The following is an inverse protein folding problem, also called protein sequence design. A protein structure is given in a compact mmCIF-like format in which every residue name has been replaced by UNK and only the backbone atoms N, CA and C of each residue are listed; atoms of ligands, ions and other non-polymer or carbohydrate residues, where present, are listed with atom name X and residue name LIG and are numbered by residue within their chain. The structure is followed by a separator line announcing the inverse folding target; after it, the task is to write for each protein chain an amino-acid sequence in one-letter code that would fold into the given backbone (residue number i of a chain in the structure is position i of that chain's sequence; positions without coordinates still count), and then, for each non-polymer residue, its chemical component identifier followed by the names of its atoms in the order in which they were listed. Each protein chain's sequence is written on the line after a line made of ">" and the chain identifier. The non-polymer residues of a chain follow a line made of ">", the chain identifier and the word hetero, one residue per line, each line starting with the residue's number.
data_IF_643350487921
#
_entry.id   IF_643350487921
#
_cell.length_a   1.000
_cell.length_b   1.000
_cell.length_c   1.000
_cell.angle_alpha   90.00
_cell.angle_beta   90.00
_cell.angle_gamma   90.00
#
_symmetry.space_group_name_H-M   'P 1'
#
loop_
_entity.id
_entity.type
_entity.pdbx_description
1 polymer ?
#
# COMPACT_ATOMS: atom_id res chain seq x y z
N UNK A 1 21.59 21.68 -30.02
CA UNK A 1 22.48 22.36 -28.76
C UNK A 1 21.20 21.64 -27.84
N UNK A 2 21.62 20.72 -26.82
CA UNK A 2 21.00 19.97 -26.00
C UNK A 2 20.47 21.15 -24.67
N UNK A 3 19.46 21.67 -24.44
CA UNK A 3 18.76 22.01 -23.03
C UNK A 3 18.62 21.49 -22.14
N UNK A 4 17.95 21.78 -20.87
CA UNK A 4 18.36 21.23 -19.48
C UNK A 4 17.16 20.70 -19.87
N UNK A 5 15.76 21.27 -20.38
CA UNK A 5 14.54 20.71 -20.47
C UNK A 5 14.39 19.50 -21.55
N UNK A 6 15.30 19.68 -22.52
CA UNK A 6 15.46 18.73 -23.83
C UNK A 6 15.94 17.29 -22.85
N UNK A 7 17.31 17.72 -22.21
CA UNK A 7 17.69 16.28 -21.70
C UNK A 7 17.38 15.74 -21.03
N UNK A 8 15.88 16.34 -19.60
CA UNK A 8 15.54 15.45 -18.83
C UNK A 8 14.12 15.29 -19.07
N UNK A 9 13.83 15.63 -20.71
CA UNK A 9 12.65 14.84 -21.60
C UNK A 9 13.15 13.78 -21.89
N UNK A 10 14.39 14.09 -22.39
CA UNK A 10 15.01 12.42 -23.25
C UNK A 10 14.93 10.96 -21.84
N UNK A 11 15.67 11.77 -20.85
CA UNK A 11 15.61 10.83 -19.23
C UNK A 11 14.79 10.55 -19.00
N UNK A 12 13.14 10.97 -19.11
CA UNK A 12 12.23 10.44 -18.66
C UNK A 12 11.67 9.54 -19.71
N UNK A 13 11.99 9.59 -20.99
CA UNK A 13 10.98 8.81 -21.93
C UNK A 13 11.99 7.81 -21.81
N UNK A 14 13.37 7.86 -21.56
CA UNK A 14 14.48 6.89 -21.78
C UNK A 14 14.42 5.51 -20.94
N UNK A 15 13.42 5.91 -19.82
CA UNK A 15 12.94 4.98 -18.44
C UNK A 15 14.55 5.39 -17.61
N UNK A 16 15.36 6.18 -17.80
CA UNK A 16 16.33 5.93 -16.81
C UNK A 16 15.98 5.83 -15.66
N UNK A 17 14.25 6.12 -14.99
CA UNK A 17 14.01 6.36 -13.91
C UNK A 17 13.69 5.15 -13.21
N UNK A 18 13.17 3.61 -13.86
CA UNK A 18 12.76 2.56 -13.32
C UNK A 18 13.53 2.00 -12.49
N UNK A 19 12.96 1.30 -11.86
CA UNK A 19 13.38 0.97 -10.55
C UNK A 19 14.04 1.58 -9.24
N UNK A 20 13.32 3.27 -8.76
CA UNK A 20 13.50 3.88 -8.56
C UNK A 20 12.54 4.00 -6.84
N UNK A 21 12.96 3.74 -5.66
CA UNK A 21 12.55 3.42 -4.58
C UNK A 21 12.79 4.90 -4.11
N UNK A 22 13.89 5.57 -4.19
CA UNK A 22 14.44 6.61 -3.53
C UNK A 22 15.15 7.45 -4.78
N UNK A 23 15.06 8.95 -4.41
CA UNK A 23 15.94 9.46 -5.17
C UNK A 23 17.72 9.06 -4.93
N UNK A 24 18.14 8.63 -4.00
CA UNK A 24 19.27 8.06 -4.08
C UNK A 24 19.68 6.71 -4.90
N UNK A 25 18.33 6.03 -4.93
CA UNK A 25 18.32 4.97 -5.99
C UNK A 25 18.68 5.32 -7.56
N UNK A 26 17.97 6.14 -7.49
CA UNK A 26 17.59 6.56 -9.13
C UNK A 26 19.29 7.47 -9.51
N UNK A 27 19.93 8.42 -8.46
CA UNK A 27 20.83 9.05 -8.65
C UNK A 27 22.15 7.62 -9.01
N UNK A 28 21.93 6.64 -7.65
CA UNK A 28 23.00 5.12 -8.71
C UNK A 28 22.70 4.81 -9.94
N UNK A 29 21.11 4.92 -10.05
CA UNK A 29 21.05 4.33 -11.56
C UNK A 29 21.20 5.29 -12.83
N UNK A 30 21.62 6.79 -12.42
CA UNK A 30 22.17 7.45 -13.24
C UNK A 30 23.64 7.35 -13.38
N UNK A 31 24.53 7.38 -12.17
CA UNK A 31 25.53 7.57 -12.19
C UNK A 31 26.47 5.89 -12.79
N UNK A 32 25.65 5.20 -13.06
CA UNK A 32 25.98 3.91 -14.52
C UNK A 32 25.27 3.79 -15.35
N UNK A 33 24.55 4.63 -15.71
CA UNK A 33 24.03 5.07 -17.12
C UNK A 33 24.39 6.20 -17.96
N UNK A 34 24.37 6.92 -17.54
CA UNK A 34 24.88 8.49 -17.59
C UNK A 34 25.94 9.09 -17.33
N UNK A 35 26.78 10.14 -18.14
CA UNK A 35 27.52 11.13 -17.53
C UNK A 35 27.91 11.62 -16.45
N UNK A 36 28.86 11.81 -16.11
CA UNK A 36 28.96 12.90 -14.81
C UNK A 36 28.04 13.95 -14.79
N UNK A 37 28.19 14.73 -16.16
CA UNK A 37 27.83 16.10 -16.08
C UNK A 37 26.42 15.50 -16.23
N UNK A 38 25.68 14.67 -17.16
CA UNK A 38 24.50 14.41 -16.81
C UNK A 38 23.87 14.17 -15.57
N UNK A 39 24.40 13.03 -14.65
CA UNK A 39 24.24 13.01 -12.93
C UNK A 39 23.78 14.50 -12.62
N UNK A 40 25.04 15.44 -12.93
CA UNK A 40 25.10 16.62 -11.52
C UNK A 40 23.88 17.64 -12.28
N UNK A 41 23.49 17.65 -13.83
CA UNK A 41 22.04 18.18 -14.39
C UNK A 41 20.87 17.23 -13.44
N UNK A 42 20.65 16.24 -13.93
CA UNK A 42 19.73 16.35 -13.24
C UNK A 42 19.48 16.28 -11.36
N UNK A 43 20.31 15.49 -10.97
CA UNK A 43 20.58 16.15 -9.40
C UNK A 43 20.17 17.50 -8.95
N UNK A 44 21.04 18.32 -9.99
CA UNK A 44 20.71 20.19 -9.39
C UNK A 44 19.54 20.58 -9.81
N UNK A 45 18.79 19.77 -10.97
CA UNK A 45 17.77 20.21 -11.31
C UNK A 45 16.01 19.70 -10.31
N UNK A 46 16.27 18.87 -9.53
CA UNK A 46 15.72 18.03 -8.68
C UNK A 46 16.04 18.96 -7.84
N UNK A 47 17.17 19.19 -6.87
CA UNK A 47 17.08 20.24 -5.89
C UNK A 47 16.44 21.70 -6.01
N UNK A 48 16.52 21.82 -7.50
CA UNK A 48 16.05 23.63 -7.80
C UNK A 48 14.14 22.52 -8.08
N UNK A 49 13.72 21.91 -8.19
CA UNK A 49 12.09 21.56 -8.26
C UNK A 49 11.90 21.18 -6.72
N UNK A 50 12.78 20.75 -5.89
CA UNK A 50 12.39 20.87 -4.11
C UNK A 50 12.48 22.22 -3.71
N UNK A 51 12.98 22.97 -3.96
CA UNK A 51 13.46 24.13 -3.79
C UNK A 51 12.58 25.57 -4.34
N UNK A 52 11.29 25.33 -5.17
CA UNK A 52 10.97 26.15 -6.02
C UNK A 52 10.42 27.95 -5.40
N UNK A 53 10.52 27.82 -3.92
CA UNK A 53 9.95 29.57 -3.73
C UNK A 53 11.46 30.10 -3.35
N UNK A 54 12.12 29.06 -3.55
CA UNK A 54 13.77 29.79 -3.18
C UNK A 54 14.66 28.50 -2.02
N UNK A 55 15.86 29.09 -2.01
CA UNK A 55 16.30 27.91 -1.21
C UNK A 55 16.53 27.45 -0.18
N UNK A 56 15.61 26.93 0.72
CA UNK A 56 15.67 26.27 2.00
C UNK A 56 15.95 25.27 2.47
N UNK A 57 17.38 24.76 2.84
CA UNK A 57 18.19 23.69 3.06
C UNK A 57 17.74 23.01 4.20
N UNK A 58 17.18 23.89 5.29
CA UNK A 58 16.43 23.29 6.43
C UNK A 58 15.47 22.54 6.12
N UNK A 59 14.19 23.14 5.81
CA UNK A 59 13.27 22.32 4.58
C UNK A 59 13.21 21.44 3.66
N UNK A 60 14.50 21.63 3.34
CA UNK A 60 14.71 20.39 2.25
C UNK A 60 15.14 19.42 2.83
N UNK A 61 16.02 19.74 3.70
CA UNK A 61 16.83 18.31 4.63
C UNK A 61 15.64 17.80 5.25
N UNK A 62 15.06 18.31 5.95
CA UNK A 62 13.42 17.62 6.83
C UNK A 62 12.23 17.16 6.38
N UNK A 63 12.47 17.45 4.92
CA UNK A 63 11.06 17.11 4.31
C UNK A 63 11.05 16.77 2.64
N UNK A 64 12.34 17.45 2.04
CA UNK A 64 12.76 16.47 0.62
C UNK A 64 13.75 15.18 0.67
N UNK A 65 14.81 15.27 1.75
CA UNK A 65 15.60 14.42 1.91
C UNK A 65 14.62 13.01 3.09
N UNK A 66 14.06 12.39 2.46
CA UNK A 66 13.00 11.45 3.37
C UNK A 66 13.31 10.32 3.03
N UNK A 67 14.73 9.76 2.44
CA UNK A 67 15.62 8.89 2.87
C UNK A 67 16.23 8.64 4.23
N UNK A 68 15.82 7.28 4.85
CA UNK A 68 16.72 6.66 5.65
C UNK A 68 18.37 5.98 5.57
N UNK A 69 19.42 6.56 6.85
CA UNK A 69 20.88 6.07 6.39
C UNK A 69 21.05 4.44 6.60
N UNK A 70 21.70 4.48 5.33
CA UNK A 70 22.80 5.36 4.29
C UNK A 70 22.03 5.63 3.56
N UNK A 71 21.28 5.97 2.97
CA UNK A 71 20.88 6.74 1.55
C UNK A 71 20.31 7.85 1.76
N UNK A 72 20.30 8.60 2.91
CA UNK A 72 20.10 10.04 3.15
C UNK A 72 21.27 10.79 3.06
N UNK A 73 22.55 9.99 3.44
CA UNK A 73 24.07 10.54 3.30
C UNK A 73 24.27 10.48 1.87
N UNK A 74 24.13 9.49 0.83
CA UNK A 74 24.73 9.45 -0.28
C UNK A 74 23.67 10.69 -1.09
N UNK A 75 22.38 10.54 -0.69
CA UNK A 75 22.22 11.95 -1.22
C UNK A 75 22.61 13.21 -0.95
N UNK A 76 22.33 13.55 0.55
CA UNK A 76 23.14 14.69 0.60
C UNK A 76 24.83 14.92 -0.15
N UNK A 77 25.28 13.81 -0.01
CA UNK A 77 27.09 14.36 -0.60
C UNK A 77 26.60 14.54 -1.81
N UNK A 78 26.16 13.50 -2.80
CA UNK A 78 26.45 13.85 -4.31
C UNK A 78 25.22 14.56 -4.75
N UNK A 79 24.31 15.49 -3.53
CA UNK A 79 23.75 16.99 -4.23
C UNK A 79 24.51 17.78 -3.70
N UNK A 80 25.29 17.83 -2.79
CA UNK A 80 26.63 18.76 -2.60
C UNK A 80 27.88 19.14 -3.95
N UNK A 81 28.07 17.71 -4.23
CA UNK A 81 29.15 17.12 -5.19
C UNK A 81 28.08 17.98 -5.97
N UNK A 82 27.60 17.42 -7.37
CA UNK A 82 26.69 18.24 -8.18
C UNK A 82 26.58 19.18 -8.04
N UNK A 83 26.30 19.95 -6.79
CA UNK A 83 25.66 21.95 -6.63
C UNK A 83 27.29 22.48 -6.70
N UNK A 84 28.39 21.84 -6.71
CA UNK A 84 29.62 22.23 -6.47
C UNK A 84 30.38 21.96 -7.96
N UNK A 85 29.93 21.10 -8.77
CA UNK A 85 30.24 20.86 -10.03
C UNK A 85 29.96 22.01 -10.80
N UNK A 86 28.60 22.38 -10.67
CA UNK A 86 27.62 23.13 -11.41
C UNK A 86 28.57 24.98 -10.84
N UNK A 87 29.37 24.97 -10.13
CA UNK A 87 29.53 26.54 -9.58
C UNK A 87 29.04 26.89 -7.97
N UNK A 88 27.96 26.33 -7.73
CA UNK A 88 27.03 26.99 -6.69
C UNK A 88 27.74 26.30 -5.47
N UNK A 89 28.79 26.52 -5.33
CA UNK A 89 29.65 26.10 -3.85
C UNK A 89 29.25 26.68 -2.45
N UNK A 90 28.64 27.90 -2.49
CA UNK A 90 28.31 28.25 -1.15
C UNK A 90 26.82 27.61 -0.85
N UNK A 91 26.60 26.96 -1.44
CA UNK A 91 25.18 26.19 -0.94
C UNK A 91 25.57 24.62 -0.85
N UNK A 92 26.58 23.94 -2.03
CA UNK A 92 27.09 22.91 -1.39
C UNK A 92 27.81 22.84 -0.23
N UNK A 93 28.61 24.15 0.16
CA UNK A 93 28.96 23.74 1.36
C UNK A 93 28.07 23.87 3.09
N UNK A 94 26.55 24.38 2.51
CA UNK A 94 25.84 24.18 3.48
C UNK A 94 24.93 22.89 3.45
N UNK A 95 24.48 22.34 2.31
CA UNK A 95 24.30 21.02 2.09
C UNK A 95 24.41 20.31 2.73
N UNK A 96 25.73 19.90 2.93
CA UNK A 96 26.79 19.11 4.07
C UNK A 96 26.81 19.20 5.65
N UNK A 97 25.86 20.49 5.89
CA UNK A 97 25.92 21.00 7.50
C UNK A 97 24.40 20.82 7.60
N UNK A 98 23.99 20.90 6.64
CA UNK A 98 21.87 20.68 7.02
C UNK A 98 21.62 20.08 8.05
N UNK A 99 21.05 20.57 9.17
CA UNK A 99 19.84 19.97 10.25
C UNK A 99 18.71 19.45 9.59
N UNK A 100 18.63 17.87 9.74
CA UNK A 100 17.72 17.46 9.72
C UNK A 100 17.15 17.57 11.05
N UNK A 101 15.44 18.16 10.53
CA UNK A 101 14.89 18.82 12.08
C UNK A 101 13.29 17.61 11.72
N UNK A 102 13.35 16.89 10.83
CA UNK A 102 12.01 15.98 10.46
C UNK A 102 11.60 15.27 12.19
N UNK A 103 10.32 15.34 12.31
CA UNK A 103 9.57 14.53 13.06
C UNK A 103 10.41 13.05 13.65
N UNK A 104 11.00 12.36 12.28
CA UNK A 104 11.68 11.25 12.12
C UNK A 104 12.71 11.14 12.78
N UNK A 105 13.80 12.28 12.79
CA UNK A 105 14.99 12.64 12.85
C UNK A 105 15.16 13.01 14.82
N UNK A 106 14.20 13.66 14.69
CA UNK A 106 13.71 13.96 16.11
C UNK A 106 13.19 12.92 17.32
N UNK A 107 12.51 12.44 16.60
CA UNK A 107 12.34 10.59 17.31
C UNK A 107 13.59 9.87 17.49
N UNK A 108 14.38 9.80 16.55
CA UNK A 108 15.43 9.01 16.43
C UNK A 108 16.72 9.42 17.43
N UNK A 109 16.98 10.60 16.98
CA UNK A 109 17.73 11.41 18.60
C UNK A 109 17.10 11.45 19.58
N UNK A 110 15.74 11.38 19.78
CA UNK A 110 15.25 11.03 21.40
C UNK A 110 15.49 9.54 21.55
N UNK A 111 15.11 8.47 21.16
CA UNK A 111 16.04 7.12 21.03
C UNK A 111 17.30 6.96 21.34
N UNK A 112 17.71 7.49 20.69
CA UNK A 112 19.13 7.75 20.85
C UNK A 112 19.94 8.07 21.98
N UNK A 113 19.04 8.89 22.61
CA UNK A 113 19.32 9.89 23.72
C UNK A 113 19.14 9.47 25.32
N UNK A 114 17.85 8.48 24.71
CA UNK A 114 17.10 7.95 26.21
C UNK A 114 17.35 6.26 26.56
N UNK A 115 18.09 5.89 27.92
CA UNK A 115 17.87 4.90 28.32
C UNK A 115 16.93 4.50 29.10
N UNK A 116 15.43 5.27 28.94
CA UNK A 116 14.56 5.05 29.91
C UNK A 116 13.40 5.74 29.34
N UNK A 117 12.40 5.04 29.23
CA UNK A 117 10.77 5.59 29.37
C UNK A 117 10.50 6.71 29.70
N UNK A 118 11.41 7.17 31.19
CA UNK A 118 10.54 8.57 31.84
C UNK A 118 11.58 9.78 31.35
N UNK A 119 13.06 10.11 30.45
CA UNK A 119 13.15 11.03 29.78
C UNK A 119 12.54 11.13 28.49
N UNK A 120 12.14 9.80 27.92
CA UNK A 120 11.12 9.74 26.59
C UNK A 120 10.28 10.52 26.80
N UNK A 121 8.93 10.58 28.30
CA UNK A 121 7.49 10.90 28.20
C UNK A 121 8.64 12.76 28.85
N UNK A 122 9.38 12.61 29.12
CA UNK A 122 10.00 14.66 29.60
C UNK A 122 9.90 15.06 28.53
N UNK A 123 10.57 14.21 27.48
CA UNK A 123 11.07 14.77 26.36
C UNK A 123 10.12 15.08 25.22
N UNK A 124 8.83 14.19 25.54
CA UNK A 124 7.77 14.63 25.06
C UNK A 124 7.09 16.27 25.08
N UNK A 125 7.01 16.48 26.43
CA UNK A 125 6.06 17.33 27.02
C UNK A 125 7.02 18.90 26.51
N UNK A 126 8.03 19.07 25.54
CA UNK A 126 7.97 20.22 24.94
C UNK A 126 7.79 20.05 22.97
N UNK A 127 7.10 19.23 22.82
CA UNK A 127 7.11 19.47 21.45
C UNK A 127 5.11 19.46 21.33
N UNK A 128 4.92 20.43 20.59
CA UNK A 128 3.66 20.71 20.63
C UNK A 128 2.68 20.20 19.45
N UNK A 129 2.06 19.08 19.78
CA UNK A 129 1.11 18.15 18.95
C UNK A 129 0.50 18.38 17.70
N UNK A 130 0.24 20.12 17.60
CA UNK A 130 -0.53 20.38 16.80
C UNK A 130 0.73 20.83 15.79
N UNK A 131 1.53 21.36 16.25
CA UNK A 131 3.13 21.75 15.11
C UNK A 131 3.88 20.40 14.46
N UNK A 132 3.62 19.53 15.25
CA UNK A 132 4.59 18.44 14.52
C UNK A 132 2.89 17.54 13.94
N UNK A 133 1.60 17.35 13.60
CA UNK A 133 0.50 16.84 13.21
C UNK A 133 0.97 18.21 11.90
N UNK A 134 1.16 18.85 11.96
CA UNK A 134 1.04 20.13 10.67
C UNK A 134 2.25 20.07 10.14
N UNK A 135 3.44 19.40 10.34
CA UNK A 135 4.70 19.24 9.89
C UNK A 135 4.82 17.92 9.29
N UNK A 136 3.98 16.72 9.44
CA UNK A 136 3.21 15.54 8.84
C UNK A 136 2.70 15.92 7.79
N UNK A 137 1.70 16.37 8.23
CA UNK A 137 0.69 16.54 7.10
C UNK A 137 1.46 17.53 5.96
N UNK A 138 2.38 18.63 6.01
CA UNK A 138 3.54 18.95 4.54
C UNK A 138 4.18 18.16 4.50
N UNK A 139 4.57 17.05 4.65
CA UNK A 139 5.43 16.08 4.69
C UNK A 139 4.61 15.18 3.67
N UNK A 140 3.08 14.45 4.10
CA UNK A 140 2.45 13.81 3.39
C UNK A 140 2.10 14.88 1.68
N UNK A 141 2.03 16.33 2.46
CA UNK A 141 1.37 17.14 0.84
C UNK A 141 2.45 17.05 0.22
N UNK A 142 3.54 16.94 0.18
CA UNK A 142 4.91 17.14 -0.64
C UNK A 142 5.18 15.91 -1.11
N UNK A 143 5.46 14.84 -0.17
CA UNK A 143 6.01 13.00 -1.21
C UNK A 143 4.24 13.24 -1.80
N UNK A 144 3.46 13.12 -1.64
CA UNK A 144 2.11 12.58 -3.02
C UNK A 144 1.04 13.79 -2.75
N UNK A 145 1.62 14.71 -3.69
CA UNK A 145 0.45 15.99 -3.80
C UNK A 145 -0.68 16.13 -4.22
N UNK A 146 -0.86 14.33 -5.13
CA UNK A 146 -2.27 14.37 -5.81
C UNK A 146 -2.87 13.68 -4.50
N UNK A 147 -2.35 12.56 -3.88
CA UNK A 147 -3.32 11.86 -2.27
C UNK A 147 -3.44 12.75 -1.36
N UNK A 148 -2.69 14.16 -1.15
CA UNK A 148 -2.99 15.33 -0.26
C UNK A 148 -3.89 16.18 -0.61
N UNK A 149 -3.75 16.51 -2.14
CA UNK A 149 -5.25 17.36 -2.97
C UNK A 149 -6.25 16.41 -2.60
N UNK A 150 -6.49 15.68 -3.38
CA UNK A 150 -7.74 14.14 -2.86
C UNK A 150 -7.99 14.53 -1.58
N UNK A 151 -7.09 14.63 -0.49
CA UNK A 151 -7.35 14.31 1.14
C UNK A 151 -8.23 15.70 1.54
N UNK A 152 -7.92 16.61 0.77
CA UNK A 152 -8.04 18.52 0.83
C UNK A 152 -7.33 19.21 1.62
N UNK A 153 -6.06 18.19 1.97
CA UNK A 153 -4.56 19.17 2.19
C UNK A 153 -4.35 20.32 1.54
N UNK A 154 -3.84 20.97 2.24
CA UNK A 154 -3.27 22.71 1.79
C UNK A 154 -1.97 21.98 1.33
N UNK A 155 -1.91 22.30 -0.47
CA UNK A 155 -1.07 21.73 -1.27
C UNK A 155 -0.33 23.27 -1.21
N UNK A 156 0.92 23.66 -0.14
CA UNK A 156 1.03 24.88 -0.04
C UNK A 156 1.58 25.24 -1.22
N UNK A 157 1.60 26.21 -1.59
CA UNK A 157 2.32 26.68 -2.69
C UNK A 157 3.08 27.30 -2.63
N UNK A 158 4.55 26.85 -2.95
CA UNK A 158 5.94 27.53 -2.79
C UNK A 158 6.15 29.02 -1.78
N UNK A 159 5.69 29.44 -0.85
CA UNK A 159 6.11 30.73 0.14
C UNK A 159 7.01 30.81 -0.32
N UNK A 160 7.39 32.16 -0.68
CA UNK A 160 8.97 32.99 -0.75
C UNK A 160 9.40 32.87 0.27
N UNK A 161 11.03 32.36 0.12
CA UNK A 161 11.99 32.04 0.84
C UNK A 161 12.85 33.05 0.95
N UNK A 162 12.93 33.85 1.66
CA UNK A 162 13.63 34.97 2.33
C UNK A 162 15.43 34.29 2.03
N UNK A 163 15.97 35.28 0.93
CA UNK A 163 17.30 35.42 0.40
C UNK A 163 18.15 35.21 1.35
N UNK A 164 19.41 34.36 1.17
CA UNK A 164 19.95 33.73 2.15
C UNK A 164 21.03 34.55 1.94
N UNK A 165 22.32 35.39 2.24
CA UNK A 165 23.47 35.62 1.62
C UNK A 165 24.05 34.88 1.68
N UNK A 166 24.40 33.92 2.55
CA UNK A 166 25.41 32.75 2.64
C UNK A 166 25.13 31.47 1.73
N UNK A 167 24.05 31.52 0.85
CA UNK A 167 24.08 30.71 -0.15
C UNK A 167 23.86 31.23 -1.61
N UNK A 168 23.91 30.92 -2.55
CA UNK A 168 23.18 30.93 -4.09
C UNK A 168 21.98 30.83 -4.17
N UNK A 169 21.13 32.00 -4.94
CA UNK A 169 19.83 31.84 -5.09
C UNK A 169 19.35 31.16 -5.99
N UNK A 170 18.20 30.80 -5.63
CA UNK A 170 17.50 29.94 -6.69
C UNK A 170 18.34 30.00 -8.04
N UNK A 171 18.04 31.70 -8.67
CA UNK A 171 17.86 31.72 -10.03
C UNK A 171 19.58 31.95 -10.35
N UNK A 172 20.72 32.33 -9.06
CA UNK A 172 21.88 32.17 -9.05
C UNK A 172 21.84 30.78 -10.06
N UNK A 173 22.08 29.86 -9.13
CA UNK A 173 21.82 28.46 -9.41
C UNK A 173 21.14 27.40 -10.63
N UNK A 174 20.22 28.16 -10.75
CA UNK A 174 19.45 28.13 -12.12
C UNK A 174 20.02 28.89 -13.43
N UNK A 175 21.30 29.73 -13.25
CA UNK A 175 22.17 30.06 -14.54
C UNK A 175 22.93 29.43 -14.43
N UNK A 176 23.87 29.59 -13.52
CA UNK A 176 25.21 28.17 -13.63
C UNK A 176 24.58 27.01 -13.59
N UNK A 177 23.78 26.22 -13.61
CA UNK A 177 23.11 25.13 -14.08
C UNK A 177 23.14 24.97 -15.76
N UNK A 178 22.38 26.70 -16.54
CA UNK A 178 22.14 26.77 -17.74
C UNK A 178 23.83 26.74 -18.37
N UNK A 179 24.93 27.67 -17.53
CA UNK A 179 25.71 27.93 -17.92
C UNK A 179 26.82 26.35 -18.18
N UNK A 180 26.28 25.59 -17.09
CA UNK A 180 27.12 24.19 -17.20
C UNK A 180 27.09 23.42 -18.07
N UNK A 181 25.25 23.17 -18.86
CA UNK A 181 25.23 22.61 -19.57
C UNK A 181 25.45 22.97 -20.95
N UNK A 182 25.44 24.55 -21.17
CA UNK A 182 26.37 24.80 -22.60
C UNK A 182 27.67 24.56 -22.23
N UNK A 183 28.64 24.67 -21.17
CA UNK A 183 30.15 23.94 -21.40
C UNK A 183 30.13 22.17 -21.35
N UNK A 184 29.49 21.29 -21.64
CA UNK A 184 29.19 20.25 -21.24
C UNK A 184 28.28 19.59 -22.16
N UNK A 185 28.00 20.23 -23.25
CA UNK A 185 27.44 19.37 -24.63
C UNK A 185 27.76 18.26 -25.03
N UNK A 186 29.51 18.45 -25.14
CA UNK A 186 29.54 16.68 -25.57
C UNK A 186 29.73 15.65 -25.30
N UNK A 187 29.77 16.08 -23.48
CA UNK A 187 29.44 15.12 -22.39
C UNK A 187 27.98 14.41 -22.69
N UNK A 188 26.62 15.18 -22.47
CA UNK A 188 25.38 14.99 -22.73
C UNK A 188 25.11 14.34 -24.43
N UNK A 189 25.45 14.89 -25.39
CA UNK A 189 25.83 14.35 -26.47
C UNK A 189 26.13 13.15 -26.60
N UNK A 190 27.12 12.81 -26.02
CA UNK A 190 27.33 10.92 -25.70
C UNK A 190 26.54 10.15 -25.02
N UNK A 191 25.82 11.02 -24.13
CA UNK A 191 24.35 9.99 -23.16
C UNK A 191 23.43 9.38 -24.44
N UNK A 192 23.22 10.22 -25.18
CA UNK A 192 22.18 10.28 -26.12
C UNK A 192 22.79 9.49 -27.36
N UNK A 193 23.97 9.62 -27.79
CA UNK A 193 24.45 8.43 -28.65
C UNK A 193 25.01 7.29 -28.32
N UNK A 194 25.18 7.09 -26.91
CA UNK A 194 25.38 5.52 -25.79
C UNK A 194 24.03 4.54 -25.82
N UNK A 195 22.96 5.70 -25.42
CA UNK A 195 21.33 5.40 -24.95
C UNK A 195 20.21 4.92 -26.01
N UNK A 196 20.75 6.06 -26.95
CA UNK A 196 19.95 5.95 -28.35
C UNK A 196 18.46 7.17 -28.06
N UNK A 197 18.21 7.93 -28.99
CA UNK A 197 16.66 8.37 -28.38
C UNK A 197 15.40 7.51 -28.87
N UNK A 198 14.61 7.78 -27.91
CA UNK A 198 13.16 6.48 -28.18
C UNK A 198 12.03 7.88 -28.89
N UNK A 199 12.39 9.11 -28.73
CA UNK A 199 11.75 10.50 -29.42
C UNK A 199 11.65 10.29 -31.07
N UNK A 200 12.71 10.16 -31.15
CA UNK A 200 13.02 10.01 -32.97
C UNK A 200 12.44 8.39 -33.56
N UNK A 201 12.01 7.49 -32.51
CA UNK A 201 11.37 6.39 -33.38
C UNK A 201 10.34 6.80 -34.10
N UNK A 202 9.81 6.06 -35.08
CA UNK A 202 8.73 6.01 -36.03
C UNK A 202 7.14 6.16 -35.02
N UNK A 203 6.06 6.42 -34.92
CA UNK A 203 5.40 6.45 -34.17
C UNK A 203 5.31 6.72 -32.86
N UNK A 204 6.64 7.20 -32.34
CA UNK A 204 6.88 7.42 -30.96
C UNK A 204 5.27 8.29 -30.65
N UNK A 205 5.08 8.34 -29.19
CA UNK A 205 3.49 8.97 -28.27
C UNK A 205 4.02 8.69 -27.64
N UNK A 206 3.84 9.93 -26.81
CA UNK A 206 4.51 10.67 -25.06
C UNK A 206 3.93 9.83 -24.15
N UNK A 207 2.62 9.93 -24.39
CA UNK A 207 1.78 9.26 -23.74
C UNK A 207 1.46 7.37 -23.27
N UNK A 208 1.87 7.19 -24.66
CA UNK A 208 2.09 5.91 -24.60
C UNK A 208 3.25 5.13 -24.15
N UNK A 209 4.25 5.66 -24.28
CA UNK A 209 5.41 5.71 -23.85
C UNK A 209 5.47 5.88 -22.03
N UNK A 210 4.94 6.49 -21.35
CA UNK A 210 4.91 6.46 -20.15
C UNK A 210 4.01 5.48 -19.65
N UNK A 211 3.04 5.20 -20.36
CA UNK A 211 2.00 4.29 -20.03
C UNK A 211 3.19 3.08 -19.88
N UNK A 212 3.90 2.62 -21.09
CA UNK A 212 4.81 1.53 -20.82
C UNK A 212 5.53 1.44 -20.36
N UNK A 213 6.27 2.10 -19.69
CA UNK A 213 7.48 2.48 -18.57
C UNK A 213 6.96 2.00 -17.47
N UNK A 214 5.33 3.07 -17.15
CA UNK A 214 4.53 2.67 -15.72
C UNK A 214 4.29 1.10 -15.62
N UNK A 215 3.99 0.85 -16.88
CA UNK A 215 3.77 -0.93 -17.08
C UNK A 215 4.78 -1.71 -16.58
N UNK A 216 6.21 -0.97 -16.81
CA UNK A 216 7.28 -1.99 -16.86
C UNK A 216 7.96 -1.65 -15.31
N UNK A 217 7.69 -0.47 -14.66
CA UNK A 217 8.23 -0.43 -13.32
C UNK A 217 6.83 -1.29 -12.53
N UNK A 218 5.74 -1.38 -13.23
CA UNK A 218 4.68 -1.72 -12.07
C UNK A 218 5.05 -3.56 -11.79
N UNK A 219 5.41 -4.37 -13.16
CA UNK A 219 5.81 -5.68 -13.36
C UNK A 219 7.20 -6.12 -12.27
N UNK A 220 8.01 -4.96 -12.64
CA UNK A 220 9.27 -4.84 -11.90
C UNK A 220 8.76 -5.05 -10.31
N UNK A 221 8.32 -4.03 -9.71
CA UNK A 221 7.72 -4.00 -8.29
C UNK A 221 7.13 -5.39 -7.97
N UNK A 222 6.08 -5.69 -8.65
CA UNK A 222 5.55 -7.21 -8.31
C UNK A 222 5.93 -8.10 -8.72
N UNK A 223 7.27 -8.10 -9.56
CA UNK A 223 8.63 -9.22 -9.69
C UNK A 223 9.24 -9.42 -8.51
N UNK A 224 9.53 -8.30 -7.85
CA UNK A 224 10.43 -8.20 -6.70
C UNK A 224 9.40 -8.48 -5.16
N UNK A 225 7.96 -8.26 -5.20
CA UNK A 225 7.47 -8.43 -4.20
C UNK A 225 7.56 -10.40 -4.28
N UNK A 226 7.18 -10.66 -5.41
CA UNK A 226 6.75 -12.01 -5.85
C UNK A 226 8.37 -13.09 -5.24
N UNK A 227 9.22 -12.26 -5.48
CA UNK A 227 10.69 -12.77 -5.09
C UNK A 227 10.83 -13.00 -3.27
N UNK A 228 10.33 -11.85 -3.06
CA UNK A 228 11.15 -11.65 -1.19
C UNK A 228 9.73 -12.60 -1.07
N UNK A 229 8.50 -12.77 -1.33
CA UNK A 229 7.08 -13.86 -0.81
C UNK A 229 7.54 -15.50 -0.92
N UNK A 230 8.28 -15.79 -2.26
CA UNK A 230 8.82 -16.28 -2.37
C UNK A 230 10.10 -16.99 -1.30
N UNK A 231 11.16 -16.34 -0.62
CA UNK A 231 11.72 -16.66 -0.27
C UNK A 231 11.12 -16.96 1.63
N UNK A 232 10.54 -15.96 1.78
CA UNK A 232 9.99 -16.21 3.27
C UNK A 232 9.04 -17.17 3.00
N UNK A 233 8.32 -17.81 2.09
CA UNK A 233 7.58 -18.91 1.57
C UNK A 233 8.42 -20.29 2.12
N UNK A 234 9.67 -19.88 1.51
CA UNK A 234 10.51 -21.42 1.52
C UNK A 234 11.05 -20.99 2.51
N UNK A 235 11.63 -20.54 3.48
CA UNK A 235 12.04 -20.37 4.59
C UNK A 235 11.28 -20.88 5.70
N UNK A 236 10.28 -20.18 5.80
CA UNK A 236 8.55 -20.91 6.74
C UNK A 236 8.65 -22.49 6.61
N UNK A 237 8.86 -22.89 5.50
CA UNK A 237 8.42 -23.78 5.11
C UNK A 237 9.49 -25.11 5.58
N UNK A 238 10.83 -24.70 5.46
CA UNK A 238 11.79 -25.44 6.32
C UNK A 238 11.93 -25.02 7.88
N UNK A 239 11.61 -24.09 8.64
CA UNK A 239 11.33 -24.18 9.29
C UNK A 239 10.13 -24.73 10.19
N UNK A 240 8.76 -24.87 9.03
CA UNK A 240 7.98 -25.81 10.04
C UNK A 240 8.34 -26.86 9.80
N UNK A 241 9.04 -27.23 9.23
CA UNK A 241 9.06 -29.20 9.37
C UNK A 241 9.86 -29.37 10.29
N UNK A 242 10.71 -28.43 10.81
CA UNK A 242 11.78 -28.65 12.06
C UNK A 242 11.10 -28.36 13.11
N UNK A 243 9.96 -27.55 12.84
CA UNK A 243 9.98 -27.42 14.86
C UNK A 243 8.99 -28.07 14.92
N UNK A 244 7.79 -28.56 13.86
CA UNK A 244 6.72 -29.29 14.08
C UNK A 244 7.10 -31.11 14.09
N UNK A 245 8.50 -31.57 13.65
CA UNK A 245 9.02 -32.81 14.01
C UNK A 245 9.84 -32.65 15.40
N UNK A 246 9.75 -31.27 16.01
CA UNK A 246 10.27 -31.76 17.67
C UNK A 246 9.00 -31.51 18.43
N UNK A 247 8.36 -30.08 18.42
CA UNK A 247 7.18 -29.73 18.92
C UNK A 247 5.81 -30.28 19.13
N UNK A 248 5.41 -30.73 17.83
CA UNK A 248 4.13 -30.89 17.29
C UNK A 248 3.51 -29.84 16.81
N UNK A 249 2.19 -30.14 16.41
CA UNK A 249 0.96 -28.68 16.02
C UNK A 249 0.95 -27.61 16.98
N UNK A 250 0.98 -27.67 18.26
CA UNK A 250 1.19 -26.61 18.95
C UNK A 250 2.08 -25.89 18.92
N UNK A 251 3.46 -26.27 18.86
CA UNK A 251 4.96 -25.12 18.47
C UNK A 251 4.85 -24.78 17.49
N UNK A 252 4.14 -25.22 16.13
CA UNK A 252 3.89 -24.99 14.67
C UNK A 252 2.82 -23.51 14.31
N UNK A 253 2.06 -23.38 15.67
CA UNK A 253 1.06 -22.82 14.68
C UNK A 253 1.45 -21.15 14.61
N UNK A 254 2.06 -20.88 14.56
CA UNK A 254 2.66 -18.88 14.41
C UNK A 254 3.40 -19.35 12.76
N UNK A 255 3.96 -20.38 12.60
CA UNK A 255 4.72 -20.88 11.36
C UNK A 255 3.46 -21.17 10.03
N UNK A 256 2.60 -22.12 10.69
CA UNK A 256 1.70 -22.61 10.23
C UNK A 256 0.49 -20.70 9.71
N UNK A 257 0.21 -20.01 10.92
CA UNK A 257 -0.50 -18.68 10.14
C UNK A 257 0.41 -18.08 9.10
N UNK A 258 2.05 -17.73 8.81
CA UNK A 258 2.54 -17.05 8.14
C UNK A 258 3.04 -17.94 6.82
N UNK A 259 2.42 -19.22 6.60
CA UNK A 259 2.54 -19.50 5.91
C UNK A 259 0.88 -20.14 5.09
N UNK A 260 -0.17 -19.79 5.38
CA UNK A 260 -1.74 -19.08 4.85
C UNK A 260 -1.53 -18.12 4.63
N UNK A 261 -0.67 -17.15 5.33
CA UNK A 261 -1.00 -15.61 5.10
C UNK A 261 -0.35 -15.62 3.46
N UNK A 262 0.66 -15.93 3.12
CA UNK A 262 0.87 -16.25 1.47
C UNK A 262 0.54 -16.72 1.06
N UNK A 263 -0.18 -18.12 1.23
CA UNK A 263 -1.08 -18.86 0.14
C UNK A 263 -1.96 -18.37 0.10
N UNK A 264 -2.60 -17.71 0.79
CA UNK A 264 -4.25 -17.19 0.55
C UNK A 264 -3.89 -16.08 -0.39
N UNK A 265 -2.62 -15.09 -0.05
CA UNK A 265 -2.48 -13.91 -0.58
C UNK A 265 -2.26 -14.10 -2.46
N UNK A 266 -2.20 -15.28 -2.57
CA UNK A 266 -1.71 -15.86 -4.15
C UNK A 266 -2.86 -16.91 -4.69
N UNK A 267 -3.44 -17.33 -3.44
CA UNK A 267 -4.40 -18.54 -3.92
C UNK A 267 -5.75 -18.35 -4.87
N UNK A 268 -6.03 -18.84 -5.91
CA UNK A 268 -6.95 -18.87 -7.26
C UNK A 268 -5.83 -17.80 -8.23
N UNK A 269 -4.93 -16.92 -8.08
CA UNK A 269 -4.64 -16.34 -9.11
C UNK A 269 -3.92 -17.81 -10.22
N UNK A 270 -3.58 -17.76 -11.82
CA UNK A 270 -3.59 -18.45 -12.44
C UNK A 270 -1.38 -18.59 -12.61
N UNK A 271 -0.90 -19.50 -12.46
CA UNK A 271 0.53 -20.05 -12.92
C UNK A 271 1.08 -18.72 -13.74
N UNK A 272 1.04 -18.27 -14.58
CA UNK A 272 1.78 -17.56 -15.70
C UNK A 272 1.68 -16.21 -15.43
N UNK A 273 0.62 -15.48 -13.69
CA UNK A 273 0.98 -14.38 -13.47
C UNK A 273 1.71 -14.79 -11.43
N UNK A 274 1.93 -15.21 -11.08
CA UNK A 274 3.29 -15.71 -10.49
C UNK A 274 4.61 -15.89 -11.22
N UNK A 275 5.93 -15.32 -10.17
CA UNK A 275 7.14 -15.43 -10.79
C UNK A 275 7.36 -17.23 -10.58
N UNK A 276 8.29 -17.41 -11.21
CA UNK A 276 8.40 -18.86 -11.17
C UNK A 276 9.00 -19.37 -9.91
N UNK A 277 9.46 -18.42 -9.44
CA UNK A 277 10.07 -19.24 -7.85
C UNK A 277 8.49 -18.99 -6.67
N UNK A 278 7.97 -18.07 -6.94
CA UNK A 278 6.80 -18.21 -6.07
C UNK A 278 5.87 -19.50 -6.27
N UNK A 279 5.74 -19.61 -7.71
CA UNK A 279 4.95 -20.89 -7.95
C UNK A 279 5.32 -22.23 -7.55
N UNK A 280 6.73 -22.18 -7.82
CA UNK A 280 7.56 -23.51 -7.04
C UNK A 280 7.21 -23.71 -5.56
N UNK A 281 7.43 -22.12 -4.77
CA UNK A 281 7.56 -22.02 -3.40
C UNK A 281 6.03 -22.30 -3.20
N UNK A 282 4.68 -21.81 -3.66
CA UNK A 282 3.42 -21.92 -3.82
C UNK A 282 2.90 -23.79 -3.29
N UNK A 283 3.70 -24.64 -5.05
CA UNK A 283 3.79 -25.71 -4.59
C UNK A 283 3.87 -26.61 -3.67
N UNK A 284 5.03 -26.56 -3.45
CA UNK A 284 5.84 -27.06 -2.41
C UNK A 284 5.05 -26.45 -0.80
N UNK A 285 4.57 -25.37 -0.75
CA UNK A 285 3.57 -25.39 0.61
C UNK A 285 2.46 -26.13 0.54
N UNK A 286 1.44 -26.26 -1.11
CA UNK A 286 0.36 -26.78 -0.79
C UNK A 286 0.33 -28.52 -0.55
N UNK A 287 2.28 -28.95 -0.79
CA UNK A 287 2.33 -30.55 -0.92
C UNK A 287 2.60 -30.40 1.13
N UNK A 288 2.63 -29.44 1.53
CA UNK A 288 3.43 -29.82 3.24
C UNK A 288 2.03 -29.68 3.92
N UNK A 289 0.94 -28.57 3.42
CA UNK A 289 -0.28 -28.83 4.06
C UNK A 289 -0.78 -29.82 3.77
N UNK A 290 -0.88 -30.33 2.61
CA UNK A 290 -1.52 -32.30 2.13
C UNK A 290 -0.94 -32.94 3.48
N UNK A 291 0.69 -32.75 3.29
CA UNK A 291 0.91 -34.11 4.80
C UNK A 291 0.42 -33.57 6.13
N UNK A 292 0.39 -32.42 6.50
CA UNK A 292 0.28 -31.82 7.97
C UNK A 292 -1.33 -31.31 8.04
N UNK A 293 -2.49 -32.29 7.46
CA UNK A 293 -3.88 -32.08 7.74
C UNK A 293 -4.04 -31.60 8.92
N UNK A 294 -3.75 -31.93 10.07
CA UNK A 294 -4.08 -32.28 11.63
C UNK A 294 -3.75 -30.91 11.99
N UNK A 295 -2.62 -30.14 11.42
CA UNK A 295 -2.83 -28.65 11.80
C UNK A 295 -3.05 -27.56 10.62
N UNK A 296 -2.64 -27.81 9.45
CA UNK A 296 -3.51 -26.69 7.99
C UNK A 296 -4.74 -27.48 7.95
N UNK A 297 -5.54 -28.40 8.33
CA UNK A 297 -7.60 -28.20 8.14
C UNK A 297 -7.76 -29.41 9.20
N UNK A 298 -7.32 -28.60 10.51
CA UNK A 298 -7.82 -29.02 11.82
C UNK A 298 -9.04 -29.74 11.11
N UNK A 299 -10.26 -30.16 11.82
CA UNK A 299 -11.47 -30.84 12.37
C UNK A 299 -11.87 -29.61 13.00
N UNK A 300 -13.18 -28.64 13.21
CA UNK A 300 -14.03 -28.25 13.51
C UNK A 300 -14.51 -28.44 14.98
N UNK A 301 -14.54 -29.93 14.91
CA UNK A 301 -14.98 -30.66 16.38
C UNK A 301 -14.97 -32.28 15.91
N UNK A 302 -14.83 -32.68 17.02
CA UNK A 302 -14.83 -34.44 17.00
C UNK A 302 -16.42 -34.82 17.46
N UNK A 303 -17.24 -34.61 16.64
CA UNK A 303 -18.30 -35.16 15.73
C UNK A 303 -18.66 -35.40 14.27
N UNK A 304 -18.81 -36.56 13.97
CA UNK A 304 -18.84 -37.32 12.58
C UNK A 304 -20.60 -36.47 12.41
N UNK A 305 -21.30 -35.92 13.00
CA UNK A 305 -22.53 -35.62 12.50
C UNK A 305 -22.62 -34.15 12.41
N UNK A 306 -22.03 -33.26 13.05
CA UNK A 306 -22.10 -32.08 12.84
C UNK A 306 -21.01 -31.43 11.91
N UNK A 307 -20.11 -32.46 11.46
CA UNK A 307 -18.52 -32.39 10.33
C UNK A 307 -19.49 -32.35 9.25
N UNK A 308 -21.12 -33.22 9.26
CA UNK A 308 -21.60 -33.20 8.20
C UNK A 308 -22.28 -31.93 7.42
N UNK A 309 -22.91 -31.73 9.04
CA UNK A 309 -23.72 -30.94 8.55
C UNK A 309 -22.74 -29.25 8.40
N UNK A 310 -21.47 -29.28 8.85
CA UNK A 310 -20.66 -27.85 8.31
C UNK A 310 -20.63 -27.90 6.56
N UNK A 311 -20.36 -29.22 5.98
CA UNK A 311 -20.09 -29.95 4.68
C UNK A 311 -21.46 -29.43 3.61
N UNK A 312 -22.69 -30.03 4.66
CA UNK A 312 -24.20 -29.22 3.58
C UNK A 312 -23.72 -27.73 3.11
N UNK A 313 -22.89 -27.06 4.00
CA UNK A 313 -22.97 -25.27 3.50
C UNK A 313 -21.59 -24.89 2.66
N UNK A 314 -21.27 -26.16 1.91
CA UNK A 314 -20.16 -25.92 0.94
C UNK A 314 -18.98 -26.10 1.62
N UNK A 315 -17.35 -26.03 0.83
CA UNK A 315 -16.07 -26.21 1.32
C UNK A 315 -15.78 -24.99 2.47
N UNK A 316 -15.34 -25.70 3.50
CA UNK A 316 -15.21 -24.78 4.57
C UNK A 316 -13.20 -24.81 5.12
N UNK A 317 -13.56 -23.89 5.44
CA UNK A 317 -11.63 -24.00 6.43
C UNK A 317 -12.09 -23.75 7.80
N UNK A 318 -11.11 -24.50 8.84
CA UNK A 318 -11.08 -24.28 9.90
C UNK A 318 -9.86 -23.83 11.05
N UNK A 319 -9.70 -22.46 11.44
CA UNK A 319 -8.84 -21.82 12.68
C UNK A 319 -9.17 -22.61 13.66
N UNK A 320 -8.24 -22.36 14.46
CA UNK A 320 -7.97 -22.95 15.63
C UNK A 320 -7.23 -21.67 16.58
N UNK A 321 -7.57 -20.56 17.35
CA UNK A 321 -7.20 -19.46 18.35
C UNK A 321 -7.50 -19.50 19.59
N UNK A 322 -6.87 -19.45 20.84
CA UNK A 322 -6.87 -18.76 21.85
C UNK A 322 -8.14 -19.40 22.97
N UNK A 323 -8.19 -20.90 22.21
CA UNK A 323 -9.77 -21.45 22.98
C UNK A 323 -10.70 -21.38 21.94
N UNK A 324 -10.59 -20.45 20.84
CA UNK A 324 -11.87 -20.34 19.94
C UNK A 324 -11.59 -21.39 18.85
N UNK A 325 -12.40 -22.12 18.00
CA UNK A 325 -12.58 -22.46 16.52
C UNK A 325 -13.77 -21.54 15.47
N UNK A 326 -12.73 -21.34 14.75
CA UNK A 326 -13.26 -20.36 13.45
C UNK A 326 -13.48 -21.15 12.62
N UNK A 327 -14.76 -21.19 11.81
CA UNK A 327 -14.96 -21.83 10.73
C UNK A 327 -15.18 -21.02 9.51
N UNK A 328 -15.06 -20.87 8.50
CA UNK A 328 -15.37 -20.23 7.46
C UNK A 328 -15.55 -21.03 6.11
N UNK A 329 -16.27 -20.21 5.43
CA UNK A 329 -16.72 -20.89 4.51
C UNK A 329 -16.58 -19.59 3.03
N UNK A 330 -15.79 -19.74 2.53
CA UNK A 330 -15.67 -18.40 0.99
C UNK A 330 -17.06 -18.27 0.12
N UNK A 331 -17.70 -19.07 0.39
CA UNK A 331 -18.56 -19.50 -0.88
C UNK A 331 -19.87 -20.30 -0.42
N UNK A 332 -20.56 -20.02 0.41
CA UNK A 332 -21.54 -20.78 1.38
C UNK A 332 -22.51 -20.97 0.59
N UNK A 333 -23.10 -22.39 0.39
CA UNK A 333 -24.26 -22.94 -0.84
C UNK A 333 -25.42 -22.13 -0.02
N UNK A 334 -25.96 -21.29 -1.15
CA UNK A 334 -27.35 -20.89 -1.06
C UNK A 334 -27.70 -19.83 -0.24
N UNK A 335 -26.49 -19.09 0.37
CA UNK A 335 -26.67 -17.53 0.53
C UNK A 335 -25.99 -16.87 -0.86
N UNK A 336 -26.46 -16.85 -1.83
CA UNK A 336 -26.38 -16.27 -3.11
C UNK A 336 -27.50 -14.69 -3.44
N UNK A 337 -26.95 -13.83 -4.05
CA UNK A 337 -27.48 -12.94 -4.50
C UNK A 337 -27.11 -12.29 -5.93
N UNK A 338 -27.95 -11.69 -6.77
CA UNK A 338 -27.24 -10.88 -7.73
C UNK A 338 -26.11 -9.60 -7.85
N UNK A 339 -25.94 -9.47 -7.14
CA UNK A 339 -25.47 -7.91 -6.76
C UNK A 339 -24.19 -8.31 -5.72
N UNK A 340 -23.82 -9.28 -4.88
CA UNK A 340 -23.14 -9.30 -4.35
C UNK A 340 -22.46 -10.72 -4.06
N UNK A 341 -21.19 -11.09 -3.32
CA UNK A 341 -20.90 -12.52 -2.29
C UNK A 341 -20.76 -12.67 -1.86
N UNK A 342 -21.27 -13.81 -1.03
CA UNK A 342 -21.19 -13.53 0.43
C UNK A 342 -19.81 -14.49 0.96
N UNK A 343 -19.22 -14.38 1.80
CA UNK A 343 -18.50 -15.35 3.35
C UNK A 343 -19.10 -15.44 4.53
N UNK A 344 -19.16 -16.79 4.91
CA UNK A 344 -19.93 -17.17 6.28
C UNK A 344 -18.59 -17.46 7.33
N UNK A 345 -19.05 -16.79 8.15
CA UNK A 345 -17.63 -17.24 9.72
C UNK A 345 -19.15 -17.32 10.82
N UNK A 346 -18.03 -18.65 11.56
CA UNK A 346 -18.76 -19.31 12.67
C UNK A 346 -17.99 -19.21 13.45
N UNK A 347 -17.92 -18.21 14.94
CA UNK A 347 -17.24 -18.55 15.74
C UNK A 347 -17.36 -18.97 17.36
N UNK A 348 -16.59 -20.48 17.93
CA UNK A 348 -17.33 -20.67 19.13
C UNK A 348 -15.98 -21.10 19.95
N UNK A 349 -16.65 -21.59 20.89
CA UNK A 349 -15.15 -22.44 22.02
C UNK A 349 -15.13 -23.61 21.87
N UNK A 350 -13.77 -23.93 21.59
CA UNK A 350 -13.06 -24.97 20.83
C UNK A 350 -13.42 -26.43 21.46
N UNK A 351 -14.05 -27.57 20.58
CA UNK A 351 -14.78 -28.76 21.52
C UNK A 351 -16.29 -28.30 21.99
N UNK A 352 -16.88 -27.08 21.92
CA UNK A 352 -18.48 -26.99 22.38
C UNK A 352 -19.23 -27.25 21.11
N UNK A 353 -19.92 -28.88 20.88
CA UNK A 353 -20.71 -28.94 19.85
C UNK A 353 -21.96 -28.41 20.14
N UNK A 354 -22.80 -28.76 21.14
CA UNK A 354 -23.83 -27.48 21.53
C UNK A 354 -23.79 -26.21 21.19
N UNK A 355 -22.83 -25.35 21.15
CA UNK A 355 -22.84 -24.35 20.54
C UNK A 355 -22.92 -24.13 19.11
N UNK A 356 -21.31 -24.73 18.66
CA UNK A 356 -21.82 -25.03 16.81
C UNK A 356 -22.81 -24.94 16.20
N UNK A 357 -23.86 -26.44 17.38
CA UNK A 357 -25.28 -26.54 17.02
C UNK A 357 -26.08 -25.27 16.67
N UNK A 358 -26.34 -24.82 17.63
CA UNK A 358 -27.17 -23.50 18.18
C UNK A 358 -26.67 -22.31 17.10
N UNK A 359 -25.22 -22.53 16.63
CA UNK A 359 -24.87 -21.57 15.51
C UNK A 359 -25.83 -21.98 14.20
N UNK A 360 -25.38 -23.12 14.01
CA UNK A 360 -25.69 -24.03 12.89
C UNK A 360 -26.90 -23.64 12.23
N UNK A 361 -28.00 -23.68 13.28
CA UNK A 361 -29.54 -23.71 13.20
C UNK A 361 -30.09 -22.37 13.29
N UNK A 362 -29.23 -21.21 13.55
CA UNK A 362 -29.09 -19.54 13.24
C UNK A 362 -28.57 -19.38 11.47
N UNK A 363 -28.15 -20.35 10.98
CA UNK A 363 -26.98 -20.42 9.50
C UNK A 363 -28.65 -20.91 8.61
N UNK A 364 -29.26 -21.95 9.23
CA UNK A 364 -30.85 -22.26 8.75
C UNK A 364 -31.37 -21.26 8.40
N UNK A 365 -31.80 -20.87 9.73
CA UNK A 365 -32.96 -19.58 9.79
C UNK A 365 -32.32 -18.38 8.77
N UNK A 366 -31.04 -18.20 8.94
CA UNK A 366 -30.69 -16.80 8.10
C UNK A 366 -30.65 -17.49 6.12
N UNK A 367 -30.70 -18.46 6.18
CA UNK A 367 -30.97 -19.23 4.79
C UNK A 367 -32.44 -19.09 4.63
N UNK A 368 -33.47 -19.42 5.41
CA UNK A 368 -34.80 -19.56 5.25
C UNK A 368 -35.08 -17.74 4.62
N UNK A 369 -34.63 -17.35 4.76
CA UNK A 369 -35.24 -15.36 5.34
C UNK A 369 -34.42 -15.29 4.66
N UNK A 370 -33.56 -15.30 4.15
CA UNK A 370 -31.95 -14.79 3.45
C UNK A 370 -32.33 -14.01 1.83
N UNK A 371 -33.35 -13.93 1.18
CA UNK A 371 -34.14 -13.16 -0.04
C UNK A 371 -34.72 -12.15 0.74
N UNK A 372 -35.27 -12.26 1.67
CA UNK A 372 -35.95 -10.72 2.48
C UNK A 372 -34.96 -9.95 3.09
N UNK A 373 -33.79 -10.36 3.77
CA UNK A 373 -33.02 -9.67 4.04
C UNK A 373 -31.91 -9.10 3.35
N UNK A 374 -31.98 -9.45 1.74
CA UNK A 374 -31.30 -9.44 0.71
C UNK A 374 -31.81 -8.11 -0.03
N UNK A 375 -32.89 -8.11 -0.13
CA UNK A 375 -33.66 -7.33 -0.67
C UNK A 375 -33.67 -5.92 0.42
N UNK A 376 -33.67 -5.58 1.76
CA UNK A 376 -33.28 -4.97 2.78
C UNK A 376 -32.33 -3.95 2.44
N UNK A 377 -30.94 -5.37 2.09
CA UNK A 377 -29.56 -4.74 2.38
C UNK A 377 -29.52 -3.72 0.89
N UNK A 378 -30.31 -4.58 -0.01
CA UNK A 378 -29.94 -3.66 -1.19
C UNK A 378 -30.80 -2.17 -0.93
N UNK A 379 -32.30 -1.87 -0.68
CA UNK A 379 -32.44 -0.78 -0.21
C UNK A 379 -31.48 -0.04 0.41
N UNK A 380 -31.18 -0.50 1.73
CA UNK A 380 -29.74 0.17 2.47
C UNK A 380 -28.49 0.68 1.52
N UNK A 381 -28.22 -0.30 0.75
CA UNK A 381 -27.00 0.37 0.25
C UNK A 381 -27.43 1.47 -0.78
N UNK A 382 -28.84 1.35 -1.53
CA UNK A 382 -29.05 2.38 -2.23
C UNK A 382 -29.14 3.75 -1.68
N UNK A 383 -29.78 3.65 -0.51
CA UNK A 383 -29.99 5.12 0.29
C UNK A 383 -28.72 5.53 0.49
N UNK A 384 -27.92 4.81 1.32
CA UNK A 384 -26.52 5.03 1.66
C UNK A 384 -25.78 5.97 0.42
N UNK A 385 -25.89 5.39 -0.54
CA UNK A 385 -25.23 5.85 -1.91
C UNK A 385 -25.95 7.27 -2.27
N UNK A 386 -27.32 7.60 -1.86
CA UNK A 386 -28.21 8.50 -2.75
C UNK A 386 -28.10 9.74 -1.56
N UNK A 387 -27.30 8.71 -0.04
CA UNK A 387 -26.73 10.17 0.46
C UNK A 387 -25.58 10.94 0.84
N UNK A 388 -24.55 9.67 0.60
CA UNK A 388 -23.23 10.38 -0.29
C UNK A 388 -23.28 10.74 -1.69
N UNK A 389 -24.19 10.99 -2.20
CA UNK A 389 -23.79 11.21 -3.81
C UNK A 389 -24.18 12.77 -3.86
N UNK A 390 -24.58 13.81 -2.79
CA UNK A 390 -24.14 15.19 -3.01
C UNK A 390 -23.09 15.76 -2.60
N UNK A 391 -22.15 14.92 -1.82
CA UNK A 391 -20.99 15.73 -1.26
C UNK A 391 -20.03 14.44 -2.39
N UNK A 392 -20.27 13.69 -3.08
CA UNK A 392 -18.90 13.64 -4.12
C UNK A 392 -18.81 14.55 -5.09
N UNK A 393 -17.30 14.05 -5.69
CA UNK A 393 -16.80 15.18 -6.71
C UNK A 393 -17.74 14.56 -8.29
N UNK A 394 -17.42 15.57 -9.08
CA UNK A 394 -18.29 15.07 -10.52
C UNK A 394 -17.27 13.79 -11.04
N UNK A 395 -16.17 13.58 -10.81
CA UNK A 395 -15.15 13.20 -11.44
C UNK A 395 -15.57 11.38 -10.88
N UNK A 396 -15.98 11.15 -9.49
CA UNK A 396 -15.71 10.04 -8.95
C UNK A 396 -17.67 9.59 -9.23
N UNK A 397 -18.18 10.68 -9.82
CA UNK A 397 -19.44 10.12 -10.60
C UNK A 397 -19.47 9.86 -11.99
N UNK A 398 -18.60 10.25 -12.54
CA UNK A 398 -18.15 9.41 -14.08
C UNK A 398 -18.37 8.24 -14.30
N UNK A 399 -18.03 7.20 -13.36
CA UNK A 399 -17.68 6.23 -13.22
C UNK A 399 -19.47 5.10 -13.41
N UNK A 400 -20.45 5.72 -13.39
CA UNK A 400 -21.22 5.05 -12.85
C UNK A 400 -22.10 5.38 -13.94
N UNK A 401 -22.81 4.71 -14.93
CA UNK A 401 -23.63 4.48 -15.65
C UNK A 401 -25.17 5.43 -15.31
N UNK A 402 -25.53 5.88 -16.10
CA UNK A 402 -26.58 6.98 -16.18
C UNK A 402 -27.92 6.53 -17.20
N UNK A 403 -29.05 6.70 -16.59
CA UNK A 403 -30.38 6.39 -17.44
C UNK A 403 -30.19 7.77 -18.61
N UNK A 404 -31.69 7.97 -19.22
CA UNK A 404 -31.94 8.40 -20.17
C UNK A 404 -32.55 10.03 -19.70
N UNK A 405 -32.96 10.37 -17.84
CA UNK A 405 -32.98 11.23 -17.17
C UNK A 405 -31.50 11.47 -16.61
N UNK A 406 -30.53 10.73 -17.04
CA UNK A 406 -28.97 11.49 -15.88
C UNK A 406 -28.59 11.07 -14.97
N UNK A 407 -30.02 10.30 -14.47
CA UNK A 407 -29.60 9.94 -13.05
C UNK A 407 -28.91 8.02 -12.69
N UNK A 408 -28.14 8.32 -12.45
CA UNK A 408 -27.17 7.29 -12.01
C UNK A 408 -28.37 5.91 -11.87
N UNK A 409 -27.59 4.69 -12.60
CA UNK A 409 -28.16 3.42 -12.60
C UNK A 409 -28.42 2.72 -10.98
N UNK A 410 -29.10 2.53 -10.39
CA UNK A 410 -29.34 0.90 -9.44
C UNK A 410 -27.92 0.14 -9.67
N UNK A 411 -27.88 -0.49 -11.04
CA UNK A 411 -27.58 -1.01 -11.16
C UNK A 411 -26.26 -1.33 -11.25
N UNK A 412 -25.98 0.16 -11.58
CA UNK A 412 -24.14 0.42 -12.15
C UNK A 412 -23.90 0.54 -10.59
N UNK A 413 -23.98 0.74 -9.42
CA UNK A 413 -24.21 1.48 -7.82
C UNK A 413 -24.05 -0.22 -7.11
N UNK A 414 -24.81 -0.88 -7.32
CA UNK A 414 -24.75 -2.49 -7.20
C UNK A 414 -23.65 -3.10 -7.71
N UNK A 415 -23.30 -2.65 -8.77
CA UNK A 415 -21.75 -3.47 -9.63
C UNK A 415 -20.76 -3.08 -8.96
N UNK A 416 -20.48 -2.06 -7.82
CA UNK A 416 -19.48 -1.89 -7.33
C UNK A 416 -18.89 -2.50 -5.88
N UNK A 417 -20.27 -3.16 -5.72
CA UNK A 417 -20.00 -3.72 -4.37
C UNK A 417 -19.03 -5.38 -4.15
N UNK A 418 -18.43 -5.44 -3.18
CA UNK A 418 -17.57 -5.82 -2.96
C UNK A 418 -17.75 -7.31 -2.33
N UNK A 419 -16.88 -8.09 -1.86
CA UNK A 419 -17.27 -9.69 -0.96
C UNK A 419 -17.80 -9.44 0.81
N UNK A 420 -19.53 -9.51 0.71
CA UNK A 420 -19.60 -9.08 2.27
C UNK A 420 -19.27 -10.40 2.99
N UNK A 421 -19.05 -10.22 4.18
CA UNK A 421 -18.72 -11.34 5.03
C UNK A 421 -19.83 -11.48 6.10
N UNK A 422 -20.47 -12.21 6.68
CA UNK A 422 -21.33 -12.61 7.45
C UNK A 422 -21.12 -13.45 8.55
N UNK A 423 -21.47 -12.80 9.77
CA UNK A 423 -20.78 -13.18 10.93
C UNK A 423 -21.86 -13.74 11.98
N UNK A 424 -21.71 -15.09 12.58
CA UNK A 424 -22.38 -15.13 13.64
C UNK A 424 -21.82 -15.45 15.05
N UNK A 425 -21.95 -14.40 16.21
CA UNK A 425 -21.70 -14.09 16.50
C UNK A 425 -22.71 -13.90 18.00
N UNK A 426 -21.66 -14.05 19.42
CA UNK A 426 -22.37 -14.06 20.90
C UNK A 426 -21.50 -12.57 21.33
N UNK A 427 -23.07 -11.29 21.57
CA UNK A 427 -22.22 -10.13 21.44
C UNK A 427 -21.25 -10.42 23.21
N UNK A 428 -20.66 -9.80 23.30
CA UNK A 428 -19.61 -9.61 24.86
C UNK A 428 -20.63 -8.90 25.92
N UNK A 429 -21.46 -8.15 25.82
CA UNK A 429 -22.56 -7.25 26.14
C UNK A 429 -23.79 -7.77 26.14
N UNK A 430 -24.00 -8.75 26.05
CA UNK A 430 -25.68 -9.65 26.35
C UNK A 430 -25.10 -10.49 27.38
N UNK A 431 -25.84 -10.71 28.63
CA UNK A 431 -26.14 -11.83 29.95
C UNK A 431 -26.75 -12.85 29.16
N UNK A 432 -27.84 -12.81 27.69
CA UNK A 432 -28.49 -13.95 27.56
C UNK A 432 -27.87 -14.68 26.10
N UNK A 433 -28.16 -15.81 26.29
CA UNK A 433 -27.43 -16.51 25.26
C UNK A 433 -28.33 -16.36 23.93
N UNK A 434 -28.05 -14.61 23.35
CA UNK A 434 -28.98 -14.41 22.58
C UNK A 434 -27.48 -14.58 21.20
N UNK A 435 -27.95 -15.00 19.98
CA UNK A 435 -26.99 -15.04 18.95
C UNK A 435 -27.20 -13.51 17.66
N UNK A 436 -26.46 -12.93 17.28
CA UNK A 436 -25.95 -11.45 16.57
C UNK A 436 -25.53 -12.06 15.46
N UNK A 437 -26.38 -11.83 13.89
CA UNK A 437 -26.02 -12.53 12.94
C UNK A 437 -25.70 -10.85 12.30
N UNK A 438 -24.62 -10.43 12.21
CA UNK A 438 -23.75 -9.35 11.61
C UNK A 438 -23.31 -9.65 10.26
N UNK A 439 -23.82 -8.77 9.29
CA UNK A 439 -22.98 -8.49 7.97
C UNK A 439 -22.06 -7.41 7.68
N UNK A 440 -20.98 -7.39 7.63
CA UNK A 440 -19.86 -6.40 6.82
C UNK A 440 -19.76 -6.30 5.32
N UNK A 441 -19.77 -5.10 5.09
CA UNK A 441 -19.59 -5.11 3.74
C UNK A 441 -19.21 -3.80 3.50
N UNK A 442 -17.40 -3.67 2.67
CA UNK A 442 -16.91 -2.64 1.88
C UNK A 442 -17.61 -1.69 1.10
N UNK A 443 -17.91 -0.31 1.24
CA UNK A 443 -18.22 0.30 0.30
C UNK A 443 -17.09 1.14 -0.52
N UNK A 444 -16.98 1.33 -2.03
CA UNK A 444 -16.39 2.01 -2.67
C UNK A 444 -16.21 3.70 -2.17
N UNK A 445 -17.03 4.03 -1.96
CA UNK A 445 -17.21 5.65 -1.74
C UNK A 445 -17.48 5.62 -0.29
N UNK A 446 -17.38 5.09 0.52
CA UNK A 446 -17.34 5.08 2.23
C UNK A 446 -16.01 3.85 2.58
N UNK A 447 -15.04 3.36 2.04
CA UNK A 447 -13.77 3.11 2.53
C UNK A 447 -13.35 2.79 4.01
N UNK A 448 -13.58 4.09 4.68
CA UNK A 448 -13.09 4.42 5.65
C UNK A 448 -14.26 3.40 6.83
N UNK A 449 -15.53 3.62 7.03
CA UNK A 449 -16.64 3.18 7.67
C UNK A 449 -17.49 1.83 7.49
N UNK A 450 -17.35 1.24 5.47
CA UNK A 450 -18.56 0.55 5.20
C UNK A 450 -19.84 0.41 5.74
N UNK A 451 -20.26 -0.65 5.64
CA UNK A 451 -21.52 -0.79 5.85
C UNK A 451 -22.03 -1.97 6.94
N UNK A 452 -22.58 -2.17 7.87
CA UNK A 452 -23.11 -3.09 8.98
C UNK A 452 -24.11 -2.78 8.99
N UNK A 453 -24.35 -4.06 8.62
CA UNK A 453 -26.04 -4.27 8.42
C UNK A 453 -26.49 -5.80 10.00
N UNK A 454 -27.28 -5.62 10.51
CA UNK A 454 -27.49 -6.50 11.41
C UNK A 454 -29.64 -7.34 10.56
N UNK A 455 -28.67 -8.88 10.63
CA UNK A 455 -30.39 -9.76 10.57
C UNK A 455 -30.83 -9.83 11.75
N UNK A 456 -31.65 -9.02 11.92
CA UNK A 456 -32.97 -8.93 12.79
C UNK A 456 -34.32 -9.73 12.43
N UNK A 457 -34.54 -10.65 13.07
CA UNK A 457 -35.86 -11.16 12.64
C UNK A 457 -37.01 -10.51 13.27
N UNK A 458 -37.67 -9.61 12.64
CA UNK A 458 -38.97 -9.35 12.31
C UNK A 458 -39.97 -10.49 12.30
N UNK A 459 -40.34 -10.08 13.48
CA UNK A 459 -42.21 -11.53 13.75
C UNK A 459 -43.06 -10.98 12.53
#
# INVERSE_FOLDING_TARGET
>A
MISISDYLEWCKFAGLYLGNHSHAHRYRAYEEKISAAGLALCVVHDFLKDNRGGVDLASWRSYNVYEMQPDANYRLELTAKSLEAVGATRTAAKVRTAEDNSPFAMLSKMMDRSGSVEEMMKSMQGIDPASFMQDLQKNIARAMPDAAAAAGLPVSGSEPVPVDAETESREQIEHLLNQFVTAHQVELQADYEKLGDVRDQSGFDPELRMQELDDQYTAELQSDMFGEDAEKLTDYLEQFEKVYSKKGAKGAGSLRGKILEITRKYGGKSSPSLGAELELAMRQANELMQRHQDIFSPPAIDDPALHKRLQEWGDYRVDIKRGETFVFWPSPLGLECDFMKFSLQIVFPTGNGEELTRRLDAVVDLHVNFPRHMQRLREEILENFRNYQPFASDWELEEYERDANGDILNSSILSTMGTGQISILVPEYMDNNELEIMMYTGLEWDQEHGLEFYFVDDE
#
